data_IF_419612448315
#
_entry.id   IF_419612448315
#
_cell.length_a   1.000
_cell.length_b   1.000
_cell.length_c   1.000
_cell.angle_alpha   90.00
_cell.angle_beta   90.00
_cell.angle_gamma   90.00
#
_symmetry.space_group_name_H-M   'P 1'
#
loop_
_entity.id
_entity.type
_entity.pdbx_description
1 polymer ?
#
# COMPACT_ATOMS: atom_id res chain seq x y z
N UNK A 1 4.22 -2.77 -3.70
CA UNK A 1 5.68 -2.04 -4.52
C UNK A 1 6.52 -1.55 -3.25
N UNK A 2 5.84 -0.50 -2.30
CA UNK A 2 5.83 0.11 -1.61
C UNK A 2 5.54 -0.77 -0.10
N UNK A 3 6.16 -0.47 1.16
CA UNK A 3 5.54 -0.99 2.05
C UNK A 3 4.29 -0.11 2.73
N UNK A 4 3.59 -1.07 3.25
CA UNK A 4 2.79 -0.54 3.47
C UNK A 4 2.45 0.75 4.92
N UNK A 5 3.39 0.70 6.13
CA UNK A 5 4.58 1.65 6.60
C UNK A 5 4.73 3.23 5.19
N UNK A 6 4.92 3.22 3.66
CA UNK A 6 5.13 3.69 3.28
C UNK A 6 3.62 4.90 2.68
N UNK A 7 2.57 3.66 2.65
CA UNK A 7 1.43 3.95 1.79
C UNK A 7 0.81 4.58 3.05
N UNK A 8 0.61 4.55 4.70
CA UNK A 8 0.30 4.95 5.47
C UNK A 8 0.34 6.28 5.87
N UNK A 9 2.09 6.91 6.09
CA UNK A 9 2.46 7.76 6.00
C UNK A 9 2.30 9.22 4.73
N UNK A 10 2.38 8.63 3.26
CA UNK A 10 1.92 9.48 2.51
C UNK A 10 0.60 10.25 3.02
N UNK A 11 -0.38 9.24 3.33
CA UNK A 11 -2.28 9.32 3.33
C UNK A 11 -1.82 10.57 4.94
N UNK A 12 -1.04 10.11 5.89
CA UNK A 12 -0.91 10.79 7.06
C UNK A 12 -0.94 12.23 6.91
N UNK A 13 0.45 12.27 5.85
CA UNK A 13 1.01 13.96 5.69
C UNK A 13 -0.41 14.45 4.79
N UNK A 14 -0.77 13.88 3.67
CA UNK A 14 -1.82 13.99 3.11
C UNK A 14 -2.73 15.08 3.79
N UNK A 15 -3.53 14.50 5.09
CA UNK A 15 -4.11 15.03 6.23
C UNK A 15 -3.89 15.78 6.67
N UNK A 16 -2.92 16.14 6.87
CA UNK A 16 -2.61 18.25 6.95
C UNK A 16 -3.15 18.94 5.97
N UNK A 17 -3.40 18.67 4.64
CA UNK A 17 -3.60 19.56 4.00
C UNK A 17 -5.17 19.57 2.80
N UNK A 18 -5.88 18.06 3.16
CA UNK A 18 -7.24 17.58 2.68
C UNK A 18 -7.42 17.10 3.64
N UNK A 19 -8.80 17.31 3.84
CA UNK A 19 -9.50 16.84 4.39
C UNK A 19 -10.34 15.59 4.23
N UNK A 20 -10.55 14.70 5.00
CA UNK A 20 -11.15 13.11 4.45
C UNK A 20 -12.34 13.10 5.30
N UNK A 21 -13.41 12.24 4.66
CA UNK A 21 -14.93 11.59 5.58
C UNK A 21 -14.56 10.65 6.64
N UNK A 22 -13.81 9.83 6.19
CA UNK A 22 -12.98 8.66 7.06
C UNK A 22 -12.21 8.33 6.74
N UNK A 23 -11.18 8.67 8.17
CA UNK A 23 -9.47 8.79 7.66
C UNK A 23 -9.16 7.09 8.26
N UNK A 24 -10.24 6.31 8.99
CA UNK A 24 -9.88 4.96 9.24
C UNK A 24 -10.02 4.20 7.87
N UNK A 25 -11.26 4.21 6.93
CA UNK A 25 -11.81 3.77 6.22
C UNK A 25 -10.78 4.06 4.67
N UNK A 26 -9.72 5.51 5.29
CA UNK A 26 -8.78 6.29 3.84
C UNK A 26 -8.10 4.59 4.26
N UNK A 27 -7.23 4.72 5.47
CA UNK A 27 -6.15 3.70 6.14
C UNK A 27 -6.27 2.57 5.57
N UNK A 28 -7.74 2.05 5.86
CA UNK A 28 -7.60 0.71 5.12
C UNK A 28 -7.33 0.46 3.63
N UNK A 29 -8.18 1.13 3.16
CA UNK A 29 -8.57 1.41 1.47
C UNK A 29 -6.71 1.88 1.28
N UNK A 30 -5.96 2.05 1.57
CA UNK A 30 -4.64 2.54 1.28
C UNK A 30 -3.56 1.24 1.25
N UNK A 31 -3.75 0.62 2.24
CA UNK A 31 -3.35 -0.86 2.47
C UNK A 31 -3.93 -1.91 1.64
N UNK A 32 -5.42 -2.18 1.45
CA UNK A 32 -5.99 -3.44 1.11
C UNK A 32 -5.59 -3.49 -0.18
N UNK A 33 -5.31 -3.57 -1.37
CA UNK A 33 -4.95 -3.87 -2.27
C UNK A 33 -3.41 -5.27 -2.17
N UNK A 34 -2.75 -5.01 -1.02
CA UNK A 34 -1.36 -5.79 -0.28
C UNK A 34 -2.42 -6.81 0.21
N UNK A 35 -3.68 -6.79 0.83
CA UNK A 35 -4.01 -7.73 1.16
C UNK A 35 -4.79 -8.99 0.55
N UNK A 36 -4.56 -9.25 -1.00
CA UNK A 36 -5.55 -9.78 -1.26
C UNK A 36 -4.72 -10.99 -1.95
N UNK A 37 -5.59 -12.23 -1.26
CA UNK A 37 -5.01 -13.26 -1.66
C UNK A 37 -5.56 -13.93 -3.11
N UNK A 38 -6.08 -13.83 -3.69
CA UNK A 38 -6.34 -13.94 -5.11
C UNK A 38 -6.52 -12.73 -5.75
N UNK A 39 -6.71 -13.04 -7.51
CA UNK A 39 -6.73 -11.63 -7.70
C UNK A 39 -5.62 -10.87 -8.35
N UNK A 40 -6.17 -9.51 -9.40
CA UNK A 40 -5.53 -8.78 -9.61
C UNK A 40 -5.78 -7.47 -9.06
N UNK A 41 -5.68 -7.61 -7.59
CA UNK A 41 -6.14 -6.16 -6.58
C UNK A 41 -5.40 -4.87 -7.21
N UNK A 42 -4.17 -5.24 -7.96
CA UNK A 42 -2.82 -4.02 -8.04
C UNK A 42 -3.48 -2.94 -9.45
N UNK A 43 -4.16 -3.91 -10.46
CA UNK A 43 -4.90 -3.63 -11.41
C UNK A 43 -3.61 -4.03 -12.10
N UNK A 44 -2.73 -4.71 -12.68
CA UNK A 44 -1.77 -4.84 -13.52
C UNK A 44 -2.06 -4.69 -14.96
N UNK A 45 -1.76 -4.17 -15.67
CA UNK A 45 -1.92 -4.38 -17.45
C UNK A 45 -0.30 -4.04 -18.09
N UNK A 46 -0.36 -5.10 -18.88
CA UNK A 46 0.78 -5.10 -19.55
C UNK A 46 0.41 -4.18 -20.80
N UNK A 47 1.64 -3.45 -20.90
CA UNK A 47 2.26 -2.55 -21.89
C UNK A 47 3.14 -2.98 -22.82
N UNK A 48 4.11 -1.88 -23.72
CA UNK A 48 4.79 -2.36 -24.71
C UNK A 48 5.25 -3.83 -25.08
N UNK A 49 3.94 -4.69 -25.84
CA UNK A 49 4.23 -5.71 -26.41
C UNK A 49 4.59 -7.04 -25.28
N UNK A 50 3.76 -6.90 -24.21
CA UNK A 50 3.61 -7.34 -22.79
C UNK A 50 4.95 -7.10 -21.74
N UNK A 51 6.26 -6.75 -22.24
CA UNK A 51 7.17 -6.38 -21.93
C UNK A 51 7.32 -5.76 -20.39
N UNK A 52 6.36 -5.00 -20.54
CA UNK A 52 6.19 -4.03 -19.36
C UNK A 52 5.10 -3.88 -18.57
N UNK A 53 4.53 -3.59 -17.52
CA UNK A 53 3.50 -3.08 -17.13
C UNK A 53 3.23 -1.98 -16.44
N UNK A 54 1.83 -1.10 -16.62
CA UNK A 54 1.73 -0.52 -15.26
C UNK A 54 0.14 -0.63 -14.69
N UNK A 55 -0.29 0.29 -14.11
CA UNK A 55 -1.32 0.01 -13.04
C UNK A 55 -3.13 0.52 -13.92
N UNK A 56 -3.91 -0.34 -14.20
CA UNK A 56 -5.16 0.47 -14.67
C UNK A 56 -6.05 1.14 -13.82
N UNK A 57 -5.25 2.01 -13.81
CA UNK A 57 -6.46 3.68 -12.78
C UNK A 57 -7.52 3.76 -13.40
N UNK A 58 -7.45 3.99 -15.15
CA UNK A 58 -8.64 4.31 -15.99
C UNK A 58 -10.01 3.50 -15.37
N UNK A 59 -9.77 1.84 -15.35
CA UNK A 59 -10.30 1.04 -15.52
C UNK A 59 -11.03 0.89 -14.24
N UNK A 60 -10.10 1.80 -12.68
CA UNK A 60 -10.85 1.41 -11.51
C UNK A 60 -11.39 3.08 -11.25
N UNK A 61 -11.32 4.17 -11.92
CA UNK A 61 -11.96 5.32 -11.83
C UNK A 61 -13.29 5.06 -12.82
N UNK A 62 -13.67 4.02 -13.83
CA UNK A 62 -14.86 4.16 -14.45
C UNK A 62 -15.60 3.12 -13.78
N UNK A 63 -15.31 2.43 -12.94
CA UNK A 63 -15.45 1.39 -11.94
C UNK A 63 -16.42 1.23 -10.80
N UNK A 64 -15.51 2.01 -10.31
CA UNK A 64 -15.53 2.51 -9.10
C UNK A 64 -15.78 3.89 -8.57
N UNK A 65 -15.49 5.05 -9.49
CA UNK A 65 -15.12 6.14 -8.86
C UNK A 65 -16.75 6.80 -8.27
N UNK A 66 -17.92 6.27 -8.67
CA UNK A 66 -19.30 6.69 -7.68
C UNK A 66 -18.93 6.48 -6.17
N UNK A 67 -18.43 5.32 -6.21
CA UNK A 67 -17.95 5.20 -4.84
C UNK A 67 -16.84 5.96 -3.72
N UNK A 68 -16.20 6.26 -4.64
CA UNK A 68 -14.26 7.41 -4.46
C UNK A 68 -15.62 8.69 -3.72
N UNK A 69 -15.89 8.93 -4.46
CA UNK A 69 -16.96 10.01 -4.12
C UNK A 69 -17.73 10.50 -2.83
N UNK A 70 -18.09 9.47 -1.62
CA UNK A 70 -18.76 9.17 -1.33
C UNK A 70 -17.87 8.01 0.10
N UNK A 71 -16.94 6.91 -0.28
CA UNK A 71 -16.33 6.38 0.31
C UNK A 71 -14.77 6.35 0.64
N UNK A 72 -14.14 6.53 1.32
CA UNK A 72 -12.77 6.93 1.39
C UNK A 72 -11.79 5.75 1.52
N UNK A 73 -12.76 4.53 1.80
CA UNK A 73 -12.21 2.77 1.12
C UNK A 73 -11.86 3.19 -0.32
N UNK A 74 -12.73 3.44 -0.97
CA UNK A 74 -11.86 3.16 -2.84
C UNK A 74 -11.29 4.13 -3.14
N UNK A 75 -11.19 5.68 -2.33
CA UNK A 75 -10.41 6.88 -2.75
C UNK A 75 -8.73 6.04 -1.90
N UNK A 76 -8.53 5.40 -1.09
CA UNK A 76 -7.54 5.03 -0.20
C UNK A 76 -6.96 3.66 -1.09
N UNK A 77 -7.93 2.92 -1.63
CA UNK A 77 -7.51 1.92 -2.53
C UNK A 77 -7.25 2.77 -4.05
N UNK A 78 -7.84 3.47 -4.28
CA UNK A 78 -6.79 4.40 -5.83
C UNK A 78 -5.73 5.19 -5.53
N UNK A 79 -5.12 5.89 -3.90
CA UNK A 79 -4.45 6.12 -3.86
C UNK A 79 -3.07 5.50 -3.37
N UNK A 80 -3.33 4.11 -3.06
CA UNK A 80 -2.39 3.13 -3.03
C UNK A 80 -2.06 2.54 -4.90
N UNK A 81 -2.75 2.59 -5.75
CA UNK A 81 -2.15 2.27 -6.65
C UNK A 81 -1.77 3.56 -7.39
N UNK A 82 -1.75 4.81 -7.25
CA UNK A 82 -1.06 5.66 -7.49
C UNK A 82 0.15 5.72 -6.94
N UNK A 83 0.48 5.73 -5.73
CA UNK A 83 1.61 5.79 -4.90
C UNK A 83 2.58 4.43 -5.38
N UNK A 84 1.94 3.24 -5.56
CA UNK A 84 2.92 2.42 -6.14
C UNK A 84 3.50 2.54 -7.64
N UNK A 85 1.98 3.24 -8.48
CA UNK A 85 2.90 3.37 -9.89
C UNK A 85 4.06 4.46 -9.70
N UNK A 86 3.67 5.47 -8.99
CA UNK A 86 4.89 7.01 -8.73
C UNK A 86 6.19 5.83 -8.27
N UNK A 87 5.91 5.10 -7.25
CA UNK A 87 7.39 4.59 -6.73
C UNK A 87 8.18 3.59 -7.60
N UNK A 88 7.37 2.96 -8.03
CA UNK A 88 7.82 2.31 -9.25
C UNK A 88 8.46 2.79 -10.41
N UNK A 89 8.18 3.96 -11.02
CA UNK A 89 8.77 4.50 -11.53
C UNK A 89 10.11 5.33 -11.10
N UNK A 90 10.06 6.25 -10.03
CA UNK A 90 11.13 6.42 -9.07
C UNK A 90 12.15 5.30 -8.93
N UNK A 91 11.85 3.89 -8.56
CA UNK A 91 12.68 2.84 -8.12
C UNK A 91 13.29 2.55 -9.71
N UNK A 92 12.81 2.01 -10.43
CA UNK A 92 13.45 1.36 -11.63
C UNK A 92 13.69 2.45 -12.59
N UNK A 93 13.17 3.80 -12.95
CA UNK A 93 13.14 5.01 -13.92
C UNK A 93 14.73 5.82 -13.28
N UNK A 94 14.64 6.20 -12.12
CA UNK A 94 15.18 7.30 -11.24
C UNK A 94 16.52 6.78 -11.17
N UNK A 95 16.06 5.48 -9.98
CA UNK A 95 16.96 5.01 -9.54
C UNK A 95 18.01 3.27 -9.58
N UNK A 96 17.23 3.08 -11.69
CA UNK A 96 18.25 2.26 -11.80
C UNK A 96 17.61 0.91 -11.21
N UNK A 97 16.91 0.72 -10.10
CA UNK A 97 16.69 -0.42 -9.07
C UNK A 97 16.35 -1.48 -10.21
N UNK A 98 16.24 -2.86 -10.25
CA UNK A 98 16.09 -3.79 -10.94
C UNK A 98 15.62 -5.11 -9.89
N UNK A 99 14.47 -5.79 -9.98
CA UNK A 99 14.15 -6.86 -9.31
C UNK A 99 14.51 -7.80 -9.85
N UNK A 100 15.01 -7.85 -10.80
CA UNK A 100 15.73 -8.84 -11.73
C UNK A 100 17.16 -9.75 -11.27
N UNK A 101 17.90 -8.43 -10.66
CA UNK A 101 19.07 -9.00 -10.31
C UNK A 101 19.01 -9.71 -9.15
N UNK A 102 19.68 -10.75 -8.64
CA UNK A 102 19.41 -11.94 -7.65
C UNK A 102 19.86 -11.14 -6.25
N UNK A 103 19.10 -11.21 -5.29
CA UNK A 103 19.69 -10.78 -4.02
C UNK A 103 18.67 -8.81 -3.92
N UNK A 104 18.32 -8.30 -4.94
CA UNK A 104 17.72 -6.90 -4.77
C UNK A 104 16.49 -6.62 -4.41
N UNK A 105 15.54 -7.97 -4.44
CA UNK A 105 14.78 -8.05 -3.77
C UNK A 105 14.52 -8.29 -2.08
N UNK A 106 15.44 -9.32 -1.72
CA UNK A 106 15.51 -9.48 0.23
C UNK A 106 16.51 -7.93 0.05
N UNK A 107 17.38 -7.43 -0.04
CA UNK A 107 17.83 -6.22 0.22
C UNK A 107 16.82 -5.12 0.61
N UNK A 108 15.48 -4.86 -0.62
CA UNK A 108 14.52 -4.22 -0.53
C UNK A 108 13.64 -4.56 0.54
N UNK A 109 13.31 -5.62 0.91
CA UNK A 109 12.23 -6.28 2.29
C UNK A 109 13.58 -5.78 3.81
N UNK A 110 14.75 -5.97 3.63
CA UNK A 110 15.51 -5.68 4.79
C UNK A 110 15.45 -4.10 5.27
N UNK A 111 15.52 -3.41 3.84
CA UNK A 111 15.15 -1.71 3.71
C UNK A 111 14.13 -1.67 4.23
N UNK A 112 12.69 -2.03 3.96
CA UNK A 112 11.98 -1.74 4.56
C UNK A 112 11.42 -2.12 6.09
N UNK A 113 12.24 -2.82 6.57
CA UNK A 113 12.48 -3.59 8.00
C UNK A 113 12.67 -2.33 8.63
N UNK A 114 14.17 -1.85 8.35
CA UNK A 114 15.01 -0.53 8.72
C UNK A 114 14.20 0.99 8.78
N UNK A 115 13.30 1.00 7.49
CA UNK A 115 12.64 1.99 6.95
C UNK A 115 11.17 1.98 7.94
N UNK A 116 10.35 0.99 8.30
CA UNK A 116 9.28 1.21 8.71
C UNK A 116 9.18 1.67 9.97
N UNK A 117 10.18 1.20 10.65
CA UNK A 117 10.49 1.59 12.48
C UNK A 117 10.45 3.83 12.41
N UNK A 118 11.30 3.93 11.55
CA UNK A 118 12.03 5.37 11.51
C UNK A 118 10.07 6.27 10.56
N UNK A 119 9.68 5.87 9.63
CA UNK A 119 8.43 6.16 8.95
C UNK A 119 7.33 6.02 9.87
N UNK A 120 6.92 5.19 10.55
CA UNK A 120 5.74 5.23 11.52
C UNK A 120 6.13 5.86 13.06
N UNK A 121 7.43 6.66 12.98
CA UNK A 121 7.94 7.53 14.33
C UNK A 121 7.29 8.91 13.61
N UNK A 122 8.15 8.75 12.67
CA UNK A 122 8.21 10.44 11.71
C UNK A 122 6.99 11.08 11.75
N UNK A 123 6.16 9.85 11.21
CA UNK A 123 4.72 10.26 10.64
C UNK A 123 3.73 10.17 11.75
N UNK A 124 3.93 9.47 12.62
CA UNK A 124 3.01 9.36 14.37
C UNK A 124 2.20 8.29 13.69
N UNK A 125 2.50 7.04 12.89
CA UNK A 125 1.60 6.39 12.55
C UNK A 125 1.22 5.26 14.07
N UNK A 126 0.18 5.07 13.98
CA UNK A 126 -0.47 3.91 15.01
C UNK A 126 -1.19 2.77 14.31
N UNK A 127 -1.02 1.55 15.21
CA UNK A 127 -2.17 0.32 15.12
C UNK A 127 -3.30 0.58 15.12
N UNK A 128 -3.76 1.57 15.58
CA UNK A 128 -5.29 1.96 16.04
C UNK A 128 -6.04 2.93 15.14
N UNK A 129 -4.82 3.49 14.14
CA UNK A 129 -5.48 3.78 12.72
C UNK A 129 -5.61 2.91 11.99
N UNK A 130 -5.93 1.47 11.65
CA UNK A 130 -6.32 0.30 11.12
C UNK A 130 -7.38 -0.15 11.81
N UNK A 131 -8.44 -0.40 10.92
CA UNK A 131 -9.48 -1.00 11.36
C UNK A 131 -10.04 -1.92 10.81
N UNK A 132 -10.41 -3.09 11.22
CA UNK A 132 -11.23 -4.05 10.67
C UNK A 132 -12.69 -3.74 9.74
N UNK A 133 -12.58 -4.30 8.86
CA UNK A 133 -13.79 -4.02 8.02
C UNK A 133 -13.92 -4.83 7.34
N UNK A 134 -15.57 -5.59 7.03
CA UNK A 134 -16.01 -7.21 6.50
C UNK A 134 -16.47 -6.57 5.41
N UNK A 135 -15.60 -6.99 3.96
CA UNK A 135 -15.84 -7.04 2.38
C UNK A 135 -16.94 -7.69 1.73
N UNK A 136 -17.43 -8.50 2.90
CA UNK A 136 -17.83 -10.03 2.37
C UNK A 136 -18.97 -9.12 0.84
N UNK A 137 -19.70 -8.55 1.38
CA UNK A 137 -20.76 -7.81 0.34
C UNK A 137 -19.68 -6.61 -0.43
N UNK A 138 -18.96 -6.21 -0.34
CA UNK A 138 -18.48 -4.94 -0.77
C UNK A 138 -18.16 -5.26 -2.59
N UNK A 139 -18.36 -4.18 -3.23
CA UNK A 139 -18.05 -3.96 -4.84
C UNK A 139 -16.94 -4.41 -5.12
N UNK A 140 -15.66 -4.25 -3.98
CA UNK A 140 -14.23 -4.55 -4.21
C UNK A 140 -14.34 -6.29 -3.75
N UNK A 141 -14.95 -7.16 -3.49
CA UNK A 141 -15.03 -8.25 -3.58
C UNK A 141 -15.09 -8.95 -4.87
N UNK A 142 -15.34 -8.50 -5.53
CA UNK A 142 -15.71 -8.67 -7.21
C UNK A 142 -13.99 -8.19 -7.98
N UNK A 143 -13.44 -7.44 -7.54
CA UNK A 143 -11.78 -7.30 -7.86
C UNK A 143 -10.83 -8.11 -7.72
N UNK A 144 -10.72 -8.72 -6.12
CA UNK A 144 -10.01 -9.27 -5.75
C UNK A 144 -10.57 -10.35 -4.62
N UNK A 145 -10.12 -11.00 -3.78
CA UNK A 145 -9.91 -11.76 -2.91
C UNK A 145 -9.03 -11.57 -1.57
N UNK A 146 -9.47 -10.75 -0.64
CA UNK A 146 -9.22 -10.01 0.37
C UNK A 146 -9.01 -10.96 1.61
N UNK A 147 -8.42 -11.16 2.35
CA UNK A 147 -7.89 -11.06 3.84
C UNK A 147 -7.49 -10.17 4.45
N UNK A 148 -8.31 -9.59 5.37
CA UNK A 148 -8.66 -8.08 5.91
C UNK A 148 -8.04 -8.20 6.81
N UNK A 149 -8.04 -9.36 7.53
CA UNK A 149 -7.60 -10.15 9.20
C UNK A 149 -6.24 -10.34 9.25
N UNK A 150 -6.09 -11.05 8.28
CA UNK A 150 -4.27 -11.07 8.20
C UNK A 150 -3.43 -10.02 7.58
N UNK A 151 -3.85 -9.72 6.66
CA UNK A 151 -3.49 -8.02 6.30
C UNK A 151 -3.08 -6.69 7.63
N UNK A 152 -4.13 -7.18 8.16
CA UNK A 152 -4.49 -6.52 9.20
C UNK A 152 -3.08 -6.58 10.77
N UNK A 153 -2.85 -8.10 10.65
CA UNK A 153 -2.09 -8.52 11.88
C UNK A 153 -0.65 -8.73 11.08
N UNK A 154 -0.60 -8.61 9.75
CA UNK A 154 0.74 -8.84 9.21
C UNK A 154 0.90 -7.03 9.70
N UNK A 155 0.12 -5.85 9.09
CA UNK A 155 0.46 -4.57 9.42
C UNK A 155 0.82 -3.76 10.37
N UNK A 156 -0.07 -4.62 11.59
CA UNK A 156 0.45 -4.48 13.03
C UNK A 156 1.71 -4.90 13.30
N UNK A 157 2.34 -6.40 13.10
CA UNK A 157 3.51 -6.46 13.29
C UNK A 157 4.48 -5.63 12.47
N UNK A 158 3.94 -4.92 11.59
CA UNK A 158 5.16 -4.21 11.28
C UNK A 158 5.42 -2.82 12.31
N UNK A 159 4.63 -2.54 13.10
CA UNK A 159 4.74 -1.31 14.17
C UNK A 159 5.47 -1.66 14.99
N UNK A 160 6.14 -3.23 15.26
CA UNK A 160 6.76 -3.88 16.81
C UNK A 160 8.33 -3.88 16.40
N UNK A 161 8.74 -3.02 17.18
CA UNK A 161 10.19 -2.69 17.44
C UNK A 161 11.02 -3.95 18.05
N UNK A 162 12.07 -3.87 16.73
CA UNK A 162 12.90 -5.24 17.09
C UNK A 162 13.89 -4.23 17.95
N UNK A 163 14.04 -4.63 18.81
CA UNK A 163 15.09 -3.41 20.17
C UNK A 163 16.06 -4.55 20.14
N UNK A 164 16.59 -5.58 19.18
CA UNK A 164 17.53 -6.15 19.62
C UNK A 164 18.48 -5.62 18.57
N UNK A 165 18.16 -4.77 16.79
CA UNK A 165 18.92 -5.74 15.90
C UNK A 165 19.74 -4.70 15.75
N UNK A 166 19.02 -3.24 16.17
CA UNK A 166 20.06 -1.97 16.56
C UNK A 166 21.67 -2.06 16.72
N UNK A 167 22.01 -3.13 17.75
CA UNK A 167 23.51 -2.75 18.57
C UNK A 167 24.50 -3.43 17.52
N UNK A 168 24.03 -4.23 16.24
CA UNK A 168 24.75 -5.00 15.54
C UNK A 168 25.40 -4.25 14.39
N UNK A 169 25.19 -2.98 14.29
CA UNK A 169 25.29 -2.63 12.69
C UNK A 169 26.26 -1.35 13.47
N UNK A 170 26.63 -0.88 14.75
CA UNK A 170 27.18 -0.13 15.51
C UNK A 170 28.49 -0.62 15.74
#
# INVERSE_FOLDING_TARGET
MASSMIHLAIVQEMRKKVSFRDINRLFLGVILPDGAVAGNSHLKKKICENTRYTYDLEFFRDRYGKYMEKDDLYLGYYLHLIQDMLYRRFMYGEHGWNSSVPGNVEKLHRDYEILNEYVSKKYSLSQEMIQELDLTEDPLAQLAEFDVKDLIEEVRGEFVQRKEEKLSIL
#
